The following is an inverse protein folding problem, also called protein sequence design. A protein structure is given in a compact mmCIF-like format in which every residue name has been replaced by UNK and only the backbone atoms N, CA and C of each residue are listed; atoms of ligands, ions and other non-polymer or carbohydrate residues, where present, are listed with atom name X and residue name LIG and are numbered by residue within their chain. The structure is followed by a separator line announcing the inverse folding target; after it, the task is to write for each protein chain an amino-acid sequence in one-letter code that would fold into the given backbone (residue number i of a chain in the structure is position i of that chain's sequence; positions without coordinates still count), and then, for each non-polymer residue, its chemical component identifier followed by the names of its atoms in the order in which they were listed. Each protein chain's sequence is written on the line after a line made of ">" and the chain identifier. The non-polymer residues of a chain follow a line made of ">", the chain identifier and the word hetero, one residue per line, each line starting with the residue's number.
data_IF_102523749271
#
_entry.id   IF_102523749271
#
_cell.length_a   1.000
_cell.length_b   1.000
_cell.length_c   1.000
_cell.angle_alpha   90.00
_cell.angle_beta   90.00
_cell.angle_gamma   90.00
#
_symmetry.space_group_name_H-M   'P 1'
#
loop_
_entity.id
_entity.type
_entity.pdbx_description
1 polymer ?
#
# COMPACT_ATOMS: atom_id res chain seq x y z
N UNK A 1 12.79 13.03 -10.51
CA UNK A 1 13.28 11.85 -9.27
C UNK A 1 12.69 12.19 -8.62
N UNK A 2 12.37 12.64 -8.10
CA UNK A 2 11.38 12.75 -6.87
C UNK A 2 10.11 12.19 -6.89
N UNK A 3 9.48 12.90 -7.96
CA UNK A 3 8.58 12.53 -8.52
C UNK A 3 7.90 11.28 -8.76
N UNK A 4 8.83 10.58 -9.70
CA UNK A 4 9.17 9.24 -9.71
C UNK A 4 8.94 8.42 -8.54
N UNK A 5 9.39 8.80 -7.25
CA UNK A 5 9.40 8.07 -6.01
C UNK A 5 8.04 7.97 -5.55
N UNK A 6 7.68 9.31 -5.17
CA UNK A 6 5.86 9.30 -4.91
C UNK A 6 5.15 8.57 -5.77
N UNK A 7 5.39 8.43 -6.92
CA UNK A 7 4.49 7.64 -8.21
C UNK A 7 4.56 6.51 -7.62
N UNK A 8 5.78 6.15 -7.70
CA UNK A 8 5.69 4.53 -7.01
C UNK A 8 5.25 4.23 -5.76
N UNK A 9 5.52 5.24 -4.77
CA UNK A 9 4.37 4.99 -3.58
C UNK A 9 3.11 4.69 -3.99
N UNK A 10 2.51 5.59 -4.45
CA UNK A 10 1.17 5.92 -4.79
C UNK A 10 0.90 4.38 -5.73
N UNK A 11 1.40 4.34 -6.90
CA UNK A 11 0.93 2.96 -7.71
C UNK A 11 1.14 1.72 -6.78
N UNK A 12 2.25 1.68 -6.09
CA UNK A 12 2.45 0.35 -5.11
C UNK A 12 1.52 0.29 -4.25
N UNK A 13 1.28 1.31 -3.49
CA UNK A 13 0.24 1.02 -2.06
C UNK A 13 -1.25 0.90 -2.80
N UNK A 14 -1.26 1.40 -4.38
CA UNK A 14 -2.59 1.17 -4.92
C UNK A 14 -2.39 -0.38 -5.74
N UNK A 15 -1.20 -0.99 -5.95
CA UNK A 15 -1.21 -2.45 -6.31
C UNK A 15 -1.67 -3.53 -5.42
N UNK A 16 -1.18 -2.94 -3.62
CA UNK A 16 -1.43 -3.67 -3.15
C UNK A 16 -2.17 -3.59 -2.26
N UNK A 17 -3.40 -3.02 -2.63
CA UNK A 17 -5.00 -2.73 -1.86
C UNK A 17 -5.56 -3.59 -3.05
N UNK A 18 -5.17 -3.47 -4.24
CA UNK A 18 -6.06 -3.81 -5.10
C UNK A 18 -6.01 -5.72 -5.23
N UNK A 19 -4.66 -5.72 -5.36
CA UNK A 19 -4.58 -7.28 -5.14
C UNK A 19 -5.34 -8.13 -4.29
N UNK A 20 -4.66 -7.67 -3.18
CA UNK A 20 -5.32 -7.94 -1.59
C UNK A 20 -6.29 -8.22 -1.53
N UNK A 21 -7.39 -7.16 -1.99
CA UNK A 21 -8.85 -6.98 -1.84
C UNK A 21 -9.20 -8.24 -3.12
N UNK A 22 -8.62 -7.81 -3.56
CA UNK A 22 -9.47 -8.65 -5.16
C UNK A 22 -8.75 -10.29 -4.84
N UNK A 23 -8.29 -10.67 -4.07
CA UNK A 23 -7.52 -12.36 -4.23
C UNK A 23 -8.50 -12.20 -2.32
N UNK A 24 -8.57 -11.52 -1.20
CA UNK A 24 -10.00 -11.55 -0.34
C UNK A 24 -11.25 -12.30 -0.88
N UNK A 25 -11.64 -11.10 -1.77
CA UNK A 25 -13.03 -11.07 -2.58
C UNK A 25 -13.35 -12.68 -2.81
N UNK A 26 -12.47 -13.29 -4.05
CA UNK A 26 -12.65 -14.68 -4.86
C UNK A 26 -12.32 -15.57 -3.37
N UNK A 27 -11.48 -15.92 -2.67
CA UNK A 27 -11.01 -16.94 -1.89
C UNK A 27 -11.19 -17.08 -0.60
N UNK A 28 -12.03 -15.53 -0.14
CA UNK A 28 -12.05 -15.68 1.56
C UNK A 28 -10.89 -14.76 2.45
N UNK A 29 -11.47 -14.41 3.73
CA UNK A 29 -10.97 -13.35 4.26
C UNK A 29 -9.00 -13.81 4.86
N UNK A 30 -9.17 -15.46 4.66
CA UNK A 30 -7.69 -16.08 5.03
C UNK A 30 -6.46 -15.56 4.38
N UNK A 31 -6.93 -15.39 2.81
CA UNK A 31 -6.14 -15.31 1.33
C UNK A 31 -5.48 -13.14 1.98
N UNK A 32 -6.43 -12.85 2.81
CA UNK A 32 -5.88 -11.25 3.02
C UNK A 32 -4.17 -11.61 3.67
N UNK A 33 -3.79 -12.67 4.23
CA UNK A 33 -1.94 -12.87 4.59
C UNK A 33 -1.22 -12.69 3.48
N UNK A 34 -1.81 -12.87 1.81
CA UNK A 34 -1.08 -12.58 0.90
C UNK A 34 -0.30 -11.72 0.95
N UNK A 35 -1.43 -10.42 1.01
CA UNK A 35 -1.37 -9.04 0.98
C UNK A 35 -0.45 -8.63 1.92
N UNK A 36 -0.35 -9.67 3.20
CA UNK A 36 1.51 -8.92 4.08
C UNK A 36 2.25 -9.29 3.65
N UNK A 37 2.38 -10.36 3.02
CA UNK A 37 3.54 -10.58 2.27
C UNK A 37 3.84 -9.40 1.07
N UNK A 38 3.31 -9.06 0.23
CA UNK A 38 3.27 -7.96 -0.74
C UNK A 38 3.55 -6.83 0.08
N UNK A 39 2.68 -6.60 0.96
CA UNK A 39 3.22 -5.22 1.61
C UNK A 39 4.67 -5.15 2.30
N UNK A 40 5.09 -6.19 2.89
CA UNK A 40 6.32 -6.48 3.12
C UNK A 40 7.51 -5.88 2.39
N UNK A 41 7.14 -6.54 1.25
CA UNK A 41 8.05 -6.74 -0.12
C UNK A 41 8.11 -5.25 -0.57
N UNK A 42 6.75 -4.73 -0.59
CA UNK A 42 7.04 -2.87 -0.63
C UNK A 42 7.99 -2.09 0.16
N UNK A 43 7.45 -2.40 1.36
CA UNK A 43 8.38 -1.64 2.68
C UNK A 43 9.90 -1.92 2.40
N UNK A 44 10.51 -3.28 1.99
CA UNK A 44 12.22 -3.45 1.90
C UNK A 44 12.34 -2.66 0.38
N UNK A 45 11.77 -3.11 -0.49
CA UNK A 45 11.67 -2.36 -2.04
C UNK A 45 12.24 -0.86 -1.19
N UNK A 46 11.42 0.22 -0.69
CA UNK A 46 11.04 1.46 -0.53
C UNK A 46 12.65 1.86 0.39
N UNK A 47 12.89 0.81 1.54
CA UNK A 47 14.29 0.75 2.21
C UNK A 47 15.29 0.77 1.46
N UNK A 48 15.20 -0.05 0.44
CA UNK A 48 15.97 -0.10 -0.24
C UNK A 48 16.63 0.96 -1.36
N UNK A 49 15.66 1.47 -2.13
CA UNK A 49 15.46 2.94 -2.72
C UNK A 49 16.05 3.96 -1.98
N UNK A 50 15.23 4.57 -0.71
CA UNK A 50 15.81 4.97 -0.05
C UNK A 50 17.22 5.36 0.55
N UNK A 51 17.87 3.81 0.62
CA UNK A 51 19.52 3.89 0.85
C UNK A 51 20.06 4.21 -0.29
N UNK A 52 19.82 3.61 -1.26
CA UNK A 52 20.16 3.94 -2.91
C UNK A 52 20.12 5.19 -3.13
N UNK A 53 19.10 6.12 -3.16
CA UNK A 53 18.64 7.01 -3.35
C UNK A 53 19.83 8.52 -2.60
N UNK A 54 19.45 8.12 -1.06
CA UNK A 54 20.58 8.65 -0.09
C UNK A 54 22.05 8.56 -0.11
N UNK A 55 22.61 8.08 -0.76
CA UNK A 55 23.85 7.72 -0.94
C UNK A 55 24.46 8.19 -2.38
N UNK A 56 23.41 7.69 -3.65
CA UNK A 56 23.60 8.42 -4.67
C UNK A 56 23.83 9.92 -4.83
N UNK A 57 22.74 10.58 -4.60
CA UNK A 57 22.05 11.89 -4.45
C UNK A 57 22.23 12.93 -4.19
N UNK A 58 21.75 12.28 -2.93
CA UNK A 58 22.09 13.66 -1.63
C UNK A 58 23.40 14.22 -0.79
N UNK A 59 24.19 13.71 -1.95
CA UNK A 59 25.62 14.61 -0.58
C UNK A 59 25.80 16.10 -0.99
N UNK A 60 25.18 16.74 -1.30
CA UNK A 60 25.23 18.38 -1.73
C UNK A 60 24.65 19.24 -1.05
N UNK A 61 23.15 19.06 -0.44
CA UNK A 61 22.33 19.49 0.16
C UNK A 61 21.12 19.21 1.57
N UNK A 62 21.79 19.54 2.40
CA UNK A 62 20.96 19.13 3.58
C UNK A 62 19.14 19.21 3.45
N UNK A 63 19.14 20.24 2.84
CA UNK A 63 17.47 20.34 2.97
C UNK A 63 16.77 19.67 1.46
N UNK A 64 17.49 19.00 0.93
CA UNK A 64 17.16 18.07 -0.55
C UNK A 64 17.00 16.74 0.44
N UNK A 65 17.78 16.21 1.64
CA UNK A 65 18.03 15.05 2.15
C UNK A 65 17.24 14.82 3.41
N UNK A 66 16.51 15.81 3.92
CA UNK A 66 15.29 15.93 4.07
C UNK A 66 14.11 15.81 3.83
N UNK A 67 13.92 16.10 2.61
CA UNK A 67 12.82 16.43 1.78
C UNK A 67 12.54 15.01 1.56
N UNK A 68 13.44 14.24 0.94
CA UNK A 68 13.90 12.95 0.72
C UNK A 68 13.63 11.79 1.43
N UNK A 69 13.83 12.08 2.40
CA UNK A 69 13.72 11.45 3.52
C UNK A 69 12.32 10.97 4.07
N UNK A 70 11.64 12.56 4.06
CA UNK A 70 10.13 12.37 4.24
C UNK A 70 9.14 11.75 3.49
N UNK A 71 9.90 11.73 1.77
CA UNK A 71 9.01 11.26 1.05
C UNK A 71 8.79 9.71 0.96
N UNK A 72 10.39 8.99 1.37
CA UNK A 72 10.56 7.79 1.74
C UNK A 72 9.55 7.42 3.19
N UNK A 73 9.54 8.01 4.10
CA UNK A 73 8.25 7.90 5.06
C UNK A 73 6.83 7.82 4.90
N UNK A 74 6.56 8.73 3.91
CA UNK A 74 4.95 8.65 3.65
C UNK A 74 4.88 7.47 2.35
N UNK A 75 5.36 7.14 1.64
CA UNK A 75 5.41 5.66 0.88
C UNK A 75 5.60 4.77 1.34
N UNK A 76 6.20 4.39 2.87
CA UNK A 76 5.88 3.30 3.70
C UNK A 76 4.84 3.45 4.34
N UNK A 77 4.33 4.66 4.69
CA UNK A 77 2.79 4.88 5.13
C UNK A 77 1.39 4.34 4.22
N UNK A 78 2.31 4.83 3.06
CA UNK A 78 0.89 4.83 2.06
C UNK A 78 0.65 3.14 1.74
N UNK A 79 2.01 2.41 1.47
CA UNK A 79 1.64 0.78 1.67
C UNK A 79 1.05 0.06 2.46
N UNK A 80 1.28 0.28 4.01
CA UNK A 80 1.06 0.29 5.11
C UNK A 80 -0.93 0.34 5.34
N UNK A 81 -0.63 1.58 4.86
CA UNK A 81 -2.30 1.87 5.06
C UNK A 81 -3.49 1.58 4.21
N UNK A 82 -2.57 1.27 2.44
CA UNK A 82 -3.09 0.43 1.63
C UNK A 82 -3.90 -1.08 1.99
N UNK A 83 -2.69 -1.30 2.43
CA UNK A 83 -3.23 -2.91 3.67
C UNK A 83 -4.46 -2.59 4.18
N UNK A 84 -4.36 -2.24 4.99
CA UNK A 84 -5.02 -1.88 6.30
C UNK A 84 -6.71 -1.70 5.13
N UNK A 85 -6.25 -0.50 4.35
CA UNK A 85 -7.38 -0.46 3.89
C UNK A 85 -8.19 -1.13 2.87
N UNK A 86 -7.59 -2.43 2.24
CA UNK A 86 -8.18 -3.53 1.81
C UNK A 86 -9.02 -4.39 2.50
N UNK A 87 -8.29 -4.61 3.47
CA UNK A 87 -9.19 -5.28 4.55
C UNK A 87 -10.44 -4.51 5.16
N UNK A 88 -10.21 -3.29 5.73
CA UNK A 88 -11.77 -2.80 5.77
C UNK A 88 -12.63 -2.82 4.66
N UNK A 89 -12.16 -2.61 3.70
CA UNK A 89 -12.93 -2.67 2.57
C UNK A 89 -13.59 -4.12 2.25
N UNK A 90 -13.16 -4.95 2.22
CA UNK A 90 -13.25 -6.27 2.14
C UNK A 90 -14.43 -6.48 3.33
N UNK A 91 -14.29 -6.62 4.62
CA UNK A 91 -15.71 -6.30 5.51
C UNK A 91 -16.70 -5.25 5.59
N UNK A 92 -16.88 -4.10 4.70
CA UNK A 92 -17.51 -3.45 4.39
C UNK A 92 -18.32 -3.94 3.47
N UNK A 93 -17.83 -4.76 2.35
CA UNK A 93 -18.49 -4.85 1.03
C UNK A 93 -19.05 -6.36 1.18
N UNK A 94 -18.05 -7.79 2.26
CA UNK A 94 -19.00 -8.63 3.17
C UNK A 94 -20.58 -7.33 3.42
N UNK A 95 -20.51 -6.98 4.31
CA UNK A 95 -21.46 -6.77 5.27
C UNK A 95 -22.62 -6.83 4.28
N UNK A 96 -21.98 -5.39 3.03
CA UNK A 96 -23.09 -4.69 2.14
C UNK A 96 -23.73 -5.96 1.66
N UNK A 97 -22.76 -7.24 0.78
CA UNK A 97 -23.41 -8.28 0.41
C UNK A 97 -24.25 -9.22 1.27
N UNK A 98 -24.18 -9.05 2.36
CA UNK A 98 -25.06 -9.76 3.36
C UNK A 98 -26.06 -9.34 3.77
N UNK A 99 -26.51 -7.39 3.74
CA UNK A 99 -27.22 -7.02 3.81
C UNK A 99 -28.48 -7.09 2.38
N UNK A 100 -28.01 -6.92 1.10
CA UNK A 100 -28.08 -7.36 -0.13
C UNK A 100 -29.07 -8.36 -0.52
N UNK A 101 -28.09 -9.38 -0.33
CA UNK A 101 -28.59 -11.09 -0.30
C UNK A 101 -29.97 -11.45 0.97
N UNK A 102 -29.94 -10.79 2.30
CA UNK A 102 -30.82 -11.38 3.30
C UNK A 102 -31.94 -10.03 2.81
N UNK A 103 -32.02 -9.12 2.46
CA UNK A 103 -33.30 -8.17 2.55
C UNK A 103 -33.86 -8.48 1.31
N UNK A 104 -35.50 -9.21 1.43
CA UNK A 104 -36.38 -9.75 0.97
C UNK A 104 -36.81 -8.38 -0.52
N UNK A 105 -36.84 -9.04 -1.71
CA UNK A 105 -36.99 -8.75 -2.68
C UNK A 105 -38.76 -7.76 -2.42
N UNK A 106 -38.60 -7.00 -2.21
CA UNK A 106 -40.18 -6.16 -1.94
C UNK A 106 -41.17 -6.79 -3.08
#
# INVERSE_FOLDING_TARGET
>A
MIEFVILLGVIGGWFIAVTTLIVMLVFGKMWGLLGVFLMVLGVELNKFLKRKYMDVVVSNSPWAREVARHIFEMNELIILSSYAASLFLYEVIQKYVEIVINVPAG
#
